data_IF_571624614121
#
_entry.id   IF_571624614121
#
_cell.length_a   1.000
_cell.length_b   1.000
_cell.length_c   1.000
_cell.angle_alpha   90.00
_cell.angle_beta   90.00
_cell.angle_gamma   90.00
#
_symmetry.space_group_name_H-M   'P 1'
#
loop_
_entity.id
_entity.type
_entity.pdbx_description
1 polymer ?
#
# COMPACT_ATOMS: atom_id res chain seq x y z
N UNK A 1 27.68 -3.92 27.56
CA UNK A 1 27.67 -2.84 27.14
C UNK A 1 27.40 -2.62 26.10
N UNK A 2 26.64 -2.13 25.36
CA UNK A 2 26.87 -0.79 24.08
C UNK A 2 25.12 -1.14 23.94
N UNK A 3 25.07 0.22 24.17
CA UNK A 3 23.45 0.84 24.34
C UNK A 3 23.44 2.31 24.12
N UNK A 4 24.17 3.16 23.37
CA UNK A 4 24.29 4.77 23.56
C UNK A 4 24.64 5.14 22.40
N UNK A 5 25.47 4.99 21.17
CA UNK A 5 25.40 4.84 19.92
C UNK A 5 24.07 5.16 19.16
N UNK A 6 22.98 4.79 19.42
CA UNK A 6 21.49 4.73 18.09
C UNK A 6 20.73 6.00 18.59
N UNK A 7 20.88 6.61 19.40
CA UNK A 7 20.31 7.65 19.80
C UNK A 7 20.34 8.82 18.84
N UNK A 8 21.68 9.06 18.61
CA UNK A 8 22.26 10.40 18.00
C UNK A 8 22.17 10.56 16.35
N UNK A 9 22.69 9.19 15.78
CA UNK A 9 22.70 8.68 14.58
C UNK A 9 21.09 8.52 14.00
N UNK A 10 20.06 8.12 14.79
CA UNK A 10 18.75 7.74 14.51
C UNK A 10 18.18 9.20 14.01
N UNK A 11 18.40 10.42 14.31
CA UNK A 11 17.97 11.62 13.93
C UNK A 11 18.46 11.92 13.17
N UNK A 12 19.89 11.82 12.39
CA UNK A 12 20.11 12.24 10.54
C UNK A 12 19.81 10.91 10.39
N UNK A 13 19.10 9.83 10.23
CA UNK A 13 18.68 8.74 9.67
C UNK A 13 17.03 9.11 9.50
N UNK A 14 16.94 8.84 7.67
CA UNK A 14 15.59 8.81 7.26
C UNK A 14 15.42 7.88 7.18
N UNK A 15 14.96 6.96 7.70
CA UNK A 15 13.68 5.45 7.89
C UNK A 15 13.44 4.96 6.05
N UNK A 16 12.62 6.03 5.78
CA UNK A 16 11.62 6.57 4.78
C UNK A 16 12.31 6.29 3.18
N UNK A 17 13.37 6.46 3.27
CA UNK A 17 14.68 6.26 2.26
C UNK A 17 15.81 5.52 2.65
N UNK A 18 15.91 4.79 3.67
CA UNK A 18 17.17 3.81 4.22
C UNK A 18 16.80 2.32 4.44
N UNK A 19 17.31 1.54 4.59
CA UNK A 19 16.85 -0.04 4.87
C UNK A 19 16.13 -0.28 3.80
N UNK A 20 15.31 -1.00 4.28
CA UNK A 20 14.45 -1.45 3.31
C UNK A 20 13.67 -0.87 2.15
N UNK A 21 13.68 0.61 2.43
CA UNK A 21 13.12 1.15 1.76
C UNK A 21 14.09 2.25 0.74
N UNK A 22 15.33 1.38 0.49
CA UNK A 22 15.86 1.92 -0.27
C UNK A 22 16.29 0.98 -1.42
N UNK A 23 16.42 2.52 -2.75
CA UNK A 23 16.30 2.71 -3.89
C UNK A 23 17.70 2.17 -4.56
N UNK A 24 17.87 1.02 -4.64
CA UNK A 24 19.94 0.49 -4.98
C UNK A 24 19.87 1.30 -6.61
N UNK A 25 19.33 1.32 -7.44
CA UNK A 25 19.63 1.97 -8.46
C UNK A 25 19.82 3.57 -8.46
N UNK A 26 18.95 4.60 -7.23
CA UNK A 26 19.28 5.66 -6.95
C UNK A 26 20.71 5.89 -6.26
N UNK A 27 20.96 4.64 -5.35
CA UNK A 27 22.00 4.82 -4.77
C UNK A 27 23.25 4.67 -5.17
N UNK A 28 23.20 3.43 -6.43
CA UNK A 28 24.45 3.33 -7.18
C UNK A 28 24.74 4.77 -8.05
N UNK A 29 23.23 5.86 -9.06
CA UNK A 29 23.69 6.87 -9.66
C UNK A 29 24.00 8.43 -8.20
N UNK A 30 23.70 7.94 -6.88
CA UNK A 30 24.57 8.54 -6.01
C UNK A 30 26.06 8.85 -5.93
N UNK A 31 26.05 7.35 -5.71
CA UNK A 31 27.78 6.98 -5.15
C UNK A 31 28.67 7.55 -6.94
N UNK A 32 27.97 6.93 -7.93
CA UNK A 32 28.80 7.95 -9.06
C UNK A 32 29.06 9.14 -9.00
N UNK A 33 27.63 9.83 -9.13
CA UNK A 33 28.01 11.25 -9.09
C UNK A 33 28.99 11.78 -8.06
N UNK A 34 28.91 10.92 -6.94
CA UNK A 34 29.79 11.54 -5.76
C UNK A 34 31.18 11.31 -6.25
N UNK A 35 31.40 10.34 -6.60
CA UNK A 35 33.25 9.84 -7.04
C UNK A 35 33.25 10.90 -8.13
N UNK A 36 32.83 10.71 -8.87
CA UNK A 36 32.93 12.25 -10.34
C UNK A 36 33.36 13.57 -9.60
N UNK A 37 32.37 14.02 -8.67
CA UNK A 37 32.88 14.81 -7.87
C UNK A 37 33.66 15.15 -7.32
N UNK A 38 34.05 13.98 -6.56
CA UNK A 38 35.24 13.80 -5.40
C UNK A 38 36.28 13.91 -6.17
N UNK A 39 36.99 13.34 -7.56
CA UNK A 39 37.97 13.24 -8.40
C UNK A 39 38.51 14.52 -9.22
N UNK A 40 37.24 14.95 -9.51
CA UNK A 40 36.89 16.77 -9.56
C UNK A 40 37.72 18.04 -8.80
N UNK A 41 37.20 17.43 -7.66
CA UNK A 41 37.56 18.43 -6.11
C UNK A 41 39.16 17.89 -6.15
N UNK A 42 39.79 16.82 -5.95
CA UNK A 42 40.89 15.89 -5.90
C UNK A 42 41.98 16.45 -6.79
N UNK A 43 41.67 16.20 -8.86
CA UNK A 43 42.10 16.76 -9.54
C UNK A 43 42.65 18.33 -9.46
N UNK A 44 41.41 19.02 -9.44
CA UNK A 44 41.68 20.55 -9.77
C UNK A 44 42.05 21.73 -8.60
N UNK A 45 42.07 21.32 -7.19
CA UNK A 45 41.93 21.80 -5.93
C UNK A 45 43.12 20.52 -4.91
N UNK A 46 42.56 19.95 -4.65
CA UNK A 46 43.43 19.06 -3.48
C UNK A 46 43.17 17.55 -3.17
N UNK A 47 43.73 17.01 -3.19
CA UNK A 47 43.22 15.17 -2.86
C UNK A 47 42.47 15.25 -1.64
N UNK A 48 43.23 15.65 -0.67
CA UNK A 48 42.25 15.90 0.82
C UNK A 48 40.36 16.25 0.71
N UNK A 49 40.27 17.27 0.10
CA UNK A 49 39.50 18.02 -0.30
C UNK A 49 38.37 16.94 -0.70
N UNK A 50 39.09 16.47 -2.18
CA UNK A 50 38.42 15.31 -2.35
C UNK A 50 37.74 14.00 -1.94
N UNK A 51 38.90 13.71 -1.09
CA UNK A 51 38.67 12.75 -0.30
C UNK A 51 37.74 13.22 0.60
N UNK A 52 37.89 14.51 1.40
CA UNK A 52 36.90 14.70 2.08
C UNK A 52 35.50 14.53 1.95
N UNK A 53 35.20 15.23 0.55
CA UNK A 53 33.91 15.43 0.13
C UNK A 53 33.39 13.71 -0.16
N UNK A 54 33.89 12.91 -0.71
CA UNK A 54 33.30 11.83 -0.51
C UNK A 54 33.30 10.86 0.48
N UNK A 55 33.84 11.34 1.44
CA UNK A 55 33.35 11.01 3.07
C UNK A 55 32.14 11.58 3.55
N UNK A 56 31.92 12.47 3.10
CA UNK A 56 30.63 13.41 3.61
C UNK A 56 29.76 12.99 2.59
N UNK A 57 29.91 12.59 1.03
CA UNK A 57 28.79 12.44 0.20
C UNK A 57 27.60 10.55 0.50
N UNK A 58 28.92 9.98 0.90
CA UNK A 58 28.90 8.98 1.33
C UNK A 58 27.96 8.60 3.04
N UNK A 59 28.45 9.60 3.76
CA UNK A 59 27.73 9.54 4.61
C UNK A 59 26.85 9.78 4.42
N UNK A 60 25.91 11.18 3.86
CA UNK A 60 24.79 11.51 3.49
C UNK A 60 23.85 10.66 2.37
N UNK A 61 24.15 9.82 1.63
CA UNK A 61 23.66 8.81 1.09
C UNK A 61 23.67 7.69 2.15
N UNK A 62 24.65 7.48 2.70
CA UNK A 62 24.13 6.15 3.83
C UNK A 62 22.80 6.62 5.02
N UNK A 63 23.21 7.81 5.29
CA UNK A 63 22.21 8.20 6.36
C UNK A 63 20.62 8.62 6.40
N UNK A 64 20.85 9.03 4.56
CA UNK A 64 19.59 9.69 4.40
C UNK A 64 18.90 9.22 2.81
N UNK A 65 19.89 8.56 2.23
CA UNK A 65 19.40 7.74 0.95
C UNK A 65 19.74 8.55 -0.42
N UNK A 66 20.07 9.76 0.30
CA UNK A 66 20.05 10.48 -1.11
C UNK A 66 21.36 11.67 -1.12
N UNK A 67 21.95 12.29 -1.90
CA UNK A 67 23.59 12.83 -2.30
C UNK A 67 22.63 14.35 -1.84
N UNK A 68 21.49 14.78 -2.83
CA UNK A 68 21.39 16.39 -2.53
C UNK A 68 20.28 16.67 -1.69
N UNK A 69 20.00 17.40 -0.78
CA UNK A 69 18.81 17.99 0.14
C UNK A 69 17.55 17.60 -0.77
N UNK A 70 16.48 16.91 -0.53
CA UNK A 70 15.46 17.44 -1.69
C UNK A 70 15.19 16.87 -2.68
N UNK A 71 16.05 15.98 -3.08
CA UNK A 71 16.09 15.05 -4.45
C UNK A 71 14.92 14.22 -4.22
N UNK A 72 14.82 13.52 -3.63
CA UNK A 72 12.69 12.93 -3.44
C UNK A 72 11.91 13.51 -4.46
N UNK A 73 12.01 14.69 -3.49
CA UNK A 73 10.82 15.57 -3.55
C UNK A 73 10.71 16.21 -5.20
N UNK A 74 11.88 16.72 -5.25
CA UNK A 74 12.36 17.24 -7.14
C UNK A 74 11.71 15.85 -8.23
N UNK A 75 12.69 14.58 -8.14
CA UNK A 75 12.39 13.77 -9.29
C UNK A 75 10.81 13.39 -8.65
N UNK A 76 10.20 13.29 -7.97
CA UNK A 76 8.67 13.02 -8.14
C UNK A 76 7.98 14.05 -8.59
N UNK A 77 8.10 15.35 -8.80
CA UNK A 77 7.73 16.46 -8.88
C UNK A 77 8.24 16.81 -10.85
N UNK A 78 9.35 15.91 -11.15
CA UNK A 78 9.76 17.10 -12.47
C UNK A 78 10.41 15.20 -13.20
N UNK A 79 10.44 14.48 -12.69
CA UNK A 79 10.76 13.12 -13.14
C UNK A 79 9.90 12.76 -14.03
N UNK A 80 10.03 12.12 -15.33
CA UNK A 80 9.17 11.53 -16.11
C UNK A 80 8.91 10.13 -15.79
N UNK A 81 7.70 9.62 -15.69
CA UNK A 81 7.44 8.49 -15.62
C UNK A 81 8.32 7.23 -16.17
N UNK A 82 8.81 7.20 -17.67
CA UNK A 82 9.81 6.65 -18.07
C UNK A 82 11.22 6.56 -17.42
N UNK A 83 11.64 7.71 -16.73
CA UNK A 83 12.43 7.36 -15.91
C UNK A 83 12.63 7.04 -14.66
N UNK A 84 11.22 7.35 -13.98
CA UNK A 84 10.99 6.37 -12.77
C UNK A 84 10.67 5.13 -12.73
N UNK A 85 9.92 4.75 -13.82
CA UNK A 85 10.53 3.29 -14.29
C UNK A 85 11.88 2.57 -14.42
N UNK A 86 13.11 3.21 -14.75
CA UNK A 86 14.54 2.93 -14.79
C UNK A 86 14.99 3.04 -13.37
N UNK A 87 14.06 3.82 -12.28
CA UNK A 87 14.99 3.70 -11.17
C UNK A 87 13.63 2.74 -10.42
N UNK A 88 13.07 2.00 -10.91
CA UNK A 88 11.82 1.10 -10.03
C UNK A 88 10.92 1.76 -9.14
N UNK A 89 10.29 3.10 -9.71
CA UNK A 89 9.70 4.01 -9.24
C UNK A 89 8.90 4.57 -9.87
N UNK A 90 8.44 3.84 -11.22
CA UNK A 90 7.03 4.25 -12.16
C UNK A 90 5.65 3.26 -10.96
N UNK A 91 4.84 4.28 -11.21
CA UNK A 91 4.05 2.65 -11.12
C UNK A 91 4.32 1.74 -12.10
N UNK A 92 4.53 0.47 -11.96
CA UNK A 92 5.04 -0.73 -12.55
C UNK A 92 3.45 -1.24 -13.75
N UNK A 93 3.97 -1.57 -14.61
CA UNK A 93 3.27 -2.65 -15.45
C UNK A 93 2.74 -3.44 -14.51
N UNK A 94 1.51 -3.53 -13.92
CA UNK A 94 1.03 -4.68 -13.53
C UNK A 94 2.05 -5.47 -12.06
N UNK A 95 1.13 -5.50 -11.16
CA UNK A 95 1.42 -6.45 -10.16
C UNK A 95 2.79 -7.53 -10.52
N UNK A 96 3.82 -7.75 -9.75
CA UNK A 96 4.81 -9.36 -9.93
C UNK A 96 3.77 -10.68 -10.49
N UNK A 97 4.39 -11.34 -11.05
CA UNK A 97 3.97 -12.26 -11.42
C UNK A 97 3.58 -13.30 -9.43
N UNK A 98 2.38 -13.75 -9.17
CA UNK A 98 1.78 -14.47 -8.01
C UNK A 98 1.04 -15.09 -8.59
N UNK A 99 -0.09 -14.31 -9.16
CA UNK A 99 -0.98 -14.69 -9.86
C UNK A 99 -1.39 -13.80 -10.70
N UNK A 100 -1.34 -14.37 -12.11
CA UNK A 100 -2.09 -13.25 -13.33
C UNK A 100 -3.68 -13.81 -12.97
N UNK A 101 -3.90 -12.60 -12.74
CA UNK A 101 -5.31 -12.36 -12.42
C UNK A 101 -6.25 -12.41 -13.47
N UNK A 102 -6.05 -11.95 -14.82
CA UNK A 102 -6.71 -12.18 -15.84
C UNK A 102 -7.04 -13.56 -16.03
N UNK A 103 -5.34 -14.06 -16.21
CA UNK A 103 -5.59 -15.80 -16.27
C UNK A 103 -6.01 -16.40 -15.76
N UNK A 104 -6.21 -16.25 -14.19
CA UNK A 104 -7.12 -16.93 -13.25
C UNK A 104 -8.54 -16.87 -13.69
N UNK A 105 -8.66 -15.50 -13.12
CA UNK A 105 -10.60 -15.18 -13.26
C UNK A 105 -10.89 -16.12 -14.81
N UNK A 106 -10.35 -16.07 -16.05
CA UNK A 106 -10.51 -16.96 -16.68
C UNK A 106 -10.63 -18.33 -16.92
N UNK A 107 -9.56 -18.96 -16.04
CA UNK A 107 -9.34 -20.48 -15.81
C UNK A 107 -10.52 -20.64 -14.99
N UNK A 108 -11.21 -20.23 -14.21
CA UNK A 108 -11.96 -20.00 -13.40
C UNK A 108 -13.52 -19.96 -13.48
N UNK A 109 -13.33 -19.43 -15.32
CA UNK A 109 -14.62 -19.19 -15.83
C UNK A 109 -15.77 -17.93 -15.07
N UNK A 110 -14.94 -16.88 -14.10
CA UNK A 110 -15.39 -15.81 -13.83
C UNK A 110 -15.59 -14.52 -14.69
N UNK A 111 -14.31 -14.84 -15.35
CA UNK A 111 -14.60 -13.88 -16.75
C UNK A 111 -14.51 -14.81 -18.58
N UNK A 112 -15.50 -14.03 -19.41
CA UNK A 112 -15.58 -14.81 -20.58
C UNK A 112 -15.43 -13.60 -21.64
N UNK A 113 -14.49 -13.97 -22.57
CA UNK A 113 -14.78 -13.84 -23.98
C UNK A 113 -15.50 -12.59 -24.24
N UNK A 114 -15.70 -11.68 -24.71
CA UNK A 114 -17.06 -11.35 -25.61
C UNK A 114 -17.02 -11.75 -27.05
N UNK A 115 -18.53 -11.96 -27.00
CA UNK A 115 -18.41 -12.48 -28.61
C UNK A 115 -17.58 -11.77 -29.77
N UNK A 116 -16.98 -10.59 -29.78
CA UNK A 116 -16.34 -10.03 -30.31
C UNK A 116 -14.70 -10.05 -30.26
N UNK A 117 -14.43 -10.63 -28.90
CA UNK A 117 -13.09 -10.91 -28.34
C UNK A 117 -11.96 -9.78 -28.49
N UNK A 118 -13.09 -8.78 -28.06
CA UNK A 118 -12.27 -7.32 -27.94
C UNK A 118 -12.20 -6.92 -26.47
N UNK A 119 -12.95 -7.61 -25.53
CA UNK A 119 -12.96 -7.20 -24.22
C UNK A 119 -14.05 -9.15 -23.39
N UNK A 120 -13.29 -8.22 -21.86
CA UNK A 120 -13.76 -9.43 -21.67
C UNK A 120 -15.26 -9.07 -20.31
N UNK A 121 -16.23 -10.25 -20.14
CA UNK A 121 -17.19 -9.89 -19.50
C UNK A 121 -17.24 -10.73 -18.58
N UNK A 122 -18.39 -10.35 -17.62
CA UNK A 122 -18.56 -11.31 -16.38
C UNK A 122 -18.84 -12.38 -17.14
N UNK A 123 -18.94 -14.03 -16.08
CA UNK A 123 -19.71 -15.26 -16.94
C UNK A 123 -21.10 -15.15 -16.56
N UNK A 124 -21.99 -15.53 -16.91
CA UNK A 124 -23.51 -15.27 -16.83
C UNK A 124 -23.92 -16.14 -15.42
N UNK A 125 -23.58 -17.06 -14.56
CA UNK A 125 -23.51 -17.08 -13.72
C UNK A 125 -22.91 -16.46 -12.24
N UNK A 126 -21.81 -15.60 -12.76
CA UNK A 126 -21.06 -14.82 -11.64
C UNK A 126 -21.53 -13.48 -11.78
N UNK A 127 -22.19 -12.97 -12.81
CA UNK A 127 -22.56 -11.81 -13.52
C UNK A 127 -24.00 -11.24 -12.48
N UNK A 128 -24.72 -13.01 -12.18
CA UNK A 128 -25.86 -13.02 -11.71
C UNK A 128 -25.97 -13.55 -10.13
N UNK A 129 -24.89 -13.97 -9.30
CA UNK A 129 -24.51 -14.20 -8.01
C UNK A 129 -23.93 -12.53 -7.84
N UNK A 130 -22.94 -11.67 -8.32
CA UNK A 130 -22.53 -10.46 -7.76
C UNK A 130 -23.63 -9.43 -8.11
N UNK A 131 -24.68 -9.47 -8.85
CA UNK A 131 -25.66 -8.33 -8.77
C UNK A 131 -26.79 -9.09 -7.38
N UNK A 132 -26.94 -10.29 -7.47
CA UNK A 132 -28.05 -10.86 -6.13
C UNK A 132 -26.67 -10.01 -4.85
N UNK A 133 -25.69 -10.23 -4.49
CA UNK A 133 -24.75 -10.11 -3.65
C UNK A 133 -24.92 -8.74 -3.63
N UNK A 134 -24.39 -7.39 -4.40
CA UNK A 134 -24.66 -6.27 -4.65
C UNK A 134 -26.14 -5.81 -3.93
N UNK A 135 -27.15 -6.65 -4.52
CA UNK A 135 -28.45 -6.33 -3.82
C UNK A 135 -28.56 -6.14 -2.84
N UNK A 136 -28.02 -7.50 -2.02
CA UNK A 136 -28.20 -7.82 -0.37
C UNK A 136 -27.25 -6.59 0.04
N UNK A 137 -25.93 -6.27 -0.64
CA UNK A 137 -25.13 -5.28 0.40
C UNK A 137 -25.85 -3.94 0.49
N UNK A 138 -26.69 -3.57 -0.44
CA UNK A 138 -27.57 -2.19 -0.61
C UNK A 138 -28.77 -2.28 0.41
N UNK A 139 -29.44 -3.55 0.68
CA UNK A 139 -30.62 -3.27 1.72
C UNK A 139 -29.84 -3.79 3.24
N UNK A 140 -28.86 -4.34 3.45
CA UNK A 140 -27.97 -4.18 4.36
C UNK A 140 -27.49 -2.73 4.59
N UNK A 141 -26.72 -1.77 4.01
CA UNK A 141 -26.62 -0.51 4.30
C UNK A 141 -28.22 0.12 4.41
N UNK A 142 -29.17 -0.07 3.50
CA UNK A 142 -30.14 0.47 4.26
C UNK A 142 -31.00 0.25 5.35
N UNK A 143 -30.79 -0.81 5.76
CA UNK A 143 -31.44 -1.41 7.56
C UNK A 143 -29.92 -0.41 8.33
N UNK A 144 -28.48 -1.13 7.67
CA UNK A 144 -28.06 -0.60 8.68
C UNK A 144 -27.66 1.26 9.30
N UNK A 145 -28.13 1.77 8.31
CA UNK A 145 -27.80 3.27 8.27
C UNK A 145 -29.73 4.03 7.86
N UNK A 146 -30.56 3.31 8.41
CA UNK A 146 -32.11 3.50 8.37
C UNK A 146 -32.55 4.41 7.29
N UNK A 147 -33.27 3.78 6.73
CA UNK A 147 -33.96 4.97 5.55
C UNK A 147 -34.54 5.91 6.01
N UNK A 148 -33.71 6.69 4.72
CA UNK A 148 -33.48 8.19 5.28
C UNK A 148 -35.06 9.07 5.25
N UNK A 149 -35.12 9.06 6.46
CA UNK A 149 -36.44 9.75 7.12
C UNK A 149 -35.90 11.18 7.81
N UNK A 150 -35.79 12.24 7.51
CA UNK A 150 -35.35 13.35 7.75
C UNK A 150 -35.97 13.26 9.29
N UNK A 151 -35.49 12.87 10.82
CA UNK A 151 -35.62 13.42 11.61
C UNK A 151 -34.56 13.01 12.74
N UNK A 152 -34.41 14.78 13.20
CA UNK A 152 -33.08 15.00 13.65
C UNK A 152 -32.80 14.53 15.02
N UNK A 153 -31.48 14.61 15.42
CA UNK A 153 -30.87 14.35 16.61
C UNK A 153 -31.45 13.28 17.91
N UNK A 154 -30.49 12.68 18.29
CA UNK A 154 -29.93 12.32 19.54
C UNK A 154 -28.79 11.77 19.39
N UNK A 155 -27.50 12.13 20.50
CA UNK A 155 -26.37 11.76 20.36
C UNK A 155 -26.12 10.50 20.80
N UNK A 156 -24.93 9.67 20.66
CA UNK A 156 -24.40 9.04 21.26
C UNK A 156 -22.54 9.36 21.49
N UNK A 157 -22.26 8.88 22.65
CA UNK A 157 -21.11 9.29 23.48
C UNK A 157 -19.25 9.44 22.37
N UNK A 158 -18.43 9.97 22.54
CA UNK A 158 -17.40 10.44 22.02
C UNK A 158 -16.77 9.62 22.98
N UNK A 159 -16.31 8.82 21.96
CA UNK A 159 -15.11 7.41 22.42
C UNK A 159 -14.56 8.47 22.01
N UNK A 160 -13.70 8.73 23.06
CA UNK A 160 -12.06 9.32 23.01
C UNK A 160 -11.28 9.75 21.95
N UNK A 161 -11.59 10.57 20.93
CA UNK A 161 -10.81 10.40 19.68
C UNK A 161 -9.20 10.83 20.34
N UNK A 162 -8.44 9.38 19.92
CA UNK A 162 -6.88 9.38 20.10
C UNK A 162 -5.70 10.61 19.40
N UNK A 163 -4.70 11.41 20.24
CA UNK A 163 -4.53 12.40 19.77
C UNK A 163 -3.59 12.23 18.02
N UNK A 164 -3.80 11.07 18.02
CA UNK A 164 -3.62 10.88 16.07
C UNK A 164 -4.55 11.16 15.52
N UNK A 165 -6.17 11.28 15.45
CA UNK A 165 -7.04 11.82 14.80
C UNK A 165 -7.19 10.56 14.31
N UNK A 166 -7.25 9.73 14.50
CA UNK A 166 -7.93 8.53 14.36
C UNK A 166 -8.88 7.83 15.11
N UNK A 167 -9.76 7.28 14.39
CA UNK A 167 -10.82 6.90 14.73
C UNK A 167 -11.22 5.34 14.76
N UNK A 168 -11.26 4.18 15.62
CA UNK A 168 -11.30 2.92 15.68
C UNK A 168 -12.69 2.38 14.18
N UNK A 169 -12.39 1.36 13.90
CA UNK A 169 -13.12 0.46 13.33
C UNK A 169 -14.65 0.31 14.22
N UNK A 170 -15.59 0.06 13.55
CA UNK A 170 -16.70 -0.82 14.34
C UNK A 170 -16.15 -2.52 14.56
N UNK A 171 -16.73 -2.68 16.11
CA UNK A 171 -16.30 -4.31 15.76
C UNK A 171 -16.74 -5.37 14.86
N UNK A 172 -17.77 -4.98 14.04
CA UNK A 172 -18.11 -5.59 12.89
C UNK A 172 -17.42 -5.76 11.67
N UNK A 173 -16.73 -4.36 11.58
CA UNK A 173 -15.56 -3.82 10.39
C UNK A 173 -14.20 -4.94 10.79
N UNK A 174 -14.14 -5.08 12.13
CA UNK A 174 -12.74 -5.96 12.56
C UNK A 174 -12.92 -7.51 12.46
N UNK A 175 -14.18 -7.70 12.65
CA UNK A 175 -14.45 -9.50 12.17
C UNK A 175 -15.01 -9.51 10.28
N UNK A 176 -14.74 -8.41 9.98
CA UNK A 176 -14.82 -8.86 8.97
C UNK A 176 -13.21 -8.91 8.23
N UNK A 177 -12.81 -7.89 8.63
CA UNK A 177 -11.07 -7.70 8.63
C UNK A 177 -10.23 -9.30 8.90
N UNK A 178 -10.64 -9.52 10.06
CA UNK A 178 -10.35 -11.11 10.55
C UNK A 178 -10.40 -12.18 9.47
N UNK A 179 -11.82 -11.92 8.72
CA UNK A 179 -12.61 -13.05 7.82
C UNK A 179 -11.14 -12.76 6.62
N UNK A 180 -11.42 -11.65 6.17
CA UNK A 180 -10.49 -11.11 5.54
C UNK A 180 -9.22 -12.09 4.93
N UNK A 181 -8.45 -11.77 6.33
CA UNK A 181 -7.13 -11.56 6.28
C UNK A 181 -6.58 -13.23 7.02
N UNK A 182 -7.57 -13.69 7.54
CA UNK A 182 -7.18 -14.88 8.57
C UNK A 182 -6.54 -14.88 9.28
N UNK A 183 -6.06 -13.88 9.91
CA UNK A 183 -5.82 -13.43 11.37
C UNK A 183 -6.86 -12.69 12.80
N UNK A 184 -6.46 -13.65 13.45
CA UNK A 184 -7.43 -13.94 14.98
C UNK A 184 -7.80 -11.88 15.11
N UNK A 185 -9.38 -11.53 15.62
CA UNK A 185 -9.53 -10.39 15.91
C UNK A 185 -8.38 -9.50 16.99
N UNK A 186 -8.00 -10.35 17.76
CA UNK A 186 -7.29 -9.68 18.95
C UNK A 186 -6.22 -9.14 18.45
N UNK A 187 -5.53 -9.70 16.83
CA UNK A 187 -4.44 -9.45 16.73
C UNK A 187 -4.40 -8.48 15.40
N UNK A 188 -5.73 -7.81 15.70
CA UNK A 188 -5.78 -6.55 14.44
C UNK A 188 -5.81 -5.84 14.38
N UNK A 189 -5.75 -4.31 14.54
CA UNK A 189 -6.94 -3.27 14.53
C UNK A 189 -6.71 -2.87 13.16
N UNK A 190 -7.72 -1.76 12.88
CA UNK A 190 -8.56 -0.76 11.93
C UNK A 190 -8.94 0.27 12.33
N UNK A 191 -7.71 1.55 11.92
CA UNK A 191 -8.27 2.75 11.76
C UNK A 191 -8.58 4.12 10.89
N UNK A 192 -9.24 4.63 10.99
CA UNK A 192 -9.72 5.54 9.83
C UNK A 192 -9.29 6.92 10.31
N UNK A 193 -9.23 7.37 9.44
CA UNK A 193 -8.05 9.32 9.24
C UNK A 193 -8.82 10.02 8.35
N UNK A 194 -10.17 10.17 8.62
CA UNK A 194 -11.31 11.22 8.23
C UNK A 194 -12.11 9.93 7.15
N UNK A 195 -11.47 9.80 6.04
CA UNK A 195 -12.08 8.46 4.73
C UNK A 195 -11.21 7.17 4.54
N UNK A 196 -10.03 7.87 4.82
CA UNK A 196 -8.69 6.50 3.90
C UNK A 196 -8.78 5.54 5.49
N UNK A 197 -8.94 4.53 5.82
CA UNK A 197 -8.66 3.41 6.45
C UNK A 197 -7.09 2.57 6.39
N UNK A 198 -6.52 2.41 7.47
CA UNK A 198 -5.43 1.50 7.82
C UNK A 198 -5.57 0.31 8.72
N UNK A 199 -5.28 -1.03 8.13
CA UNK A 199 -4.89 -2.42 8.88
C UNK A 199 -3.98 -2.72 9.38
N UNK A 200 -3.58 -2.94 10.56
CA UNK A 200 -2.20 -3.82 11.31
C UNK A 200 -2.44 -4.75 12.05
N UNK A 201 -1.72 -5.73 11.86
CA UNK A 201 -1.14 -6.87 12.46
C UNK A 201 -0.17 -6.60 13.49
N UNK A 202 -0.75 -6.25 14.69
CA UNK A 202 0.44 -5.68 15.92
C UNK A 202 1.04 -4.39 15.46
N UNK A 203 2.32 -4.45 15.21
CA UNK A 203 2.95 -3.06 14.85
C UNK A 203 3.04 -3.04 13.25
N UNK A 204 2.39 -3.92 12.35
CA UNK A 204 2.82 -4.28 10.88
C UNK A 204 1.55 -3.87 10.12
N UNK A 205 1.73 -2.92 9.31
CA UNK A 205 0.54 -2.29 8.29
C UNK A 205 0.67 -3.42 7.71
N UNK A 206 -0.85 -4.12 7.35
CA UNK A 206 -1.14 -5.50 6.55
C UNK A 206 -2.05 -4.84 5.36
N UNK A 207 -2.60 -3.11 5.55
CA UNK A 207 -3.80 -3.14 4.32
C UNK A 207 -4.24 -1.63 4.64
N UNK A 208 -4.21 -1.01 3.75
CA UNK A 208 -4.81 0.55 3.67
C UNK A 208 -6.26 0.33 2.43
N UNK A 209 -7.29 1.34 2.52
CA UNK A 209 -8.55 1.84 2.11
C UNK A 209 -8.56 3.11 1.94
N UNK A 210 -9.55 3.52 0.50
CA UNK A 210 -9.65 4.90 0.28
C UNK A 210 -10.56 5.50 1.23
N UNK A 211 -11.30 4.84 1.66
CA UNK A 211 -12.76 4.83 2.19
C UNK A 211 -13.23 3.31 3.36
N UNK A 212 -14.36 3.33 4.01
CA UNK A 212 -15.06 2.46 4.24
C UNK A 212 -15.29 1.79 3.27
N UNK A 213 -16.43 2.10 2.21
CA UNK A 213 -16.63 1.77 1.41
C UNK A 213 -15.80 0.77 0.41
N UNK A 214 -14.28 1.40 -0.04
CA UNK A 214 -13.85 0.43 -0.15
C UNK A 214 -13.67 -1.19 0.21
N UNK A 215 -12.92 -0.98 1.55
CA UNK A 215 -13.04 -1.72 2.82
C UNK A 215 -14.12 -2.99 2.52
N UNK A 216 -15.01 -2.51 2.39
CA UNK A 216 -16.22 -3.14 2.52
C UNK A 216 -16.99 -3.85 0.77
N UNK A 217 -15.85 -3.45 -0.08
CA UNK A 217 -16.14 -3.63 -1.10
C UNK A 217 -15.27 -5.27 -1.36
N UNK A 218 -14.14 -4.96 -1.04
CA UNK A 218 -13.24 -6.29 -0.81
C UNK A 218 -13.94 -7.26 -0.20
N UNK A 219 -14.18 -7.30 1.46
CA UNK A 219 -14.39 -7.80 1.88
C UNK A 219 -15.90 -8.60 1.34
N UNK A 220 -16.76 -8.00 0.55
CA UNK A 220 -17.79 -9.15 -0.45
C UNK A 220 -17.27 -9.13 -0.93
N UNK A 221 -16.66 -9.19 -2.07
CA UNK A 221 -15.55 -10.01 -3.16
C UNK A 221 -14.99 -11.32 -2.64
N UNK A 222 -14.17 -10.91 -1.35
CA UNK A 222 -13.41 -12.09 -0.50
C UNK A 222 -14.40 -12.97 -0.49
N UNK A 223 -15.73 -12.96 0.03
CA UNK A 223 -17.02 -13.81 0.56
C UNK A 223 -17.21 -14.46 -0.62
N UNK A 224 -17.46 -13.47 -1.93
CA UNK A 224 -18.17 -13.86 -2.91
C UNK A 224 -17.46 -14.98 -3.94
N UNK A 225 -15.96 -14.57 -3.92
CA UNK A 225 -15.15 -15.55 -4.47
C UNK A 225 -15.06 -16.93 -3.87
N UNK A 226 -14.89 -16.73 -2.21
CA UNK A 226 -14.69 -17.46 -1.61
C UNK A 226 -16.01 -18.99 -1.52
N UNK A 227 -17.09 -18.14 -2.14
CA UNK A 227 -18.06 -19.25 -1.91
C UNK A 227 -18.48 -19.88 -3.08
N UNK A 228 -17.26 -19.37 -4.02
CA UNK A 228 -17.63 -20.42 -5.45
C UNK A 228 -16.32 -20.80 -6.25
N UNK A 229 -15.38 -20.23 -5.34
CA UNK A 229 -13.72 -21.06 -6.20
C UNK A 229 -13.30 -21.87 -4.55
N UNK A 230 -13.61 -23.29 -4.90
CA UNK A 230 -12.20 -23.66 -3.62
C UNK A 230 -11.46 -23.46 -3.65
N UNK A 231 -10.44 -23.34 -4.43
CA UNK A 231 -9.10 -22.80 -4.37
C UNK A 231 -8.91 -21.35 -3.79
N UNK A 232 -9.95 -20.74 -3.83
CA UNK A 232 -9.28 -19.17 -3.07
C UNK A 232 -9.01 -18.95 -1.88
N UNK A 233 -9.33 -19.44 -1.16
CA UNK A 233 -8.87 -19.73 0.14
C UNK A 233 -7.50 -19.83 0.44
N UNK A 234 -6.72 -20.92 -0.24
CA UNK A 234 -5.45 -21.23 -0.41
C UNK A 234 -4.80 -20.63 -0.80
N UNK A 235 -5.06 -19.30 -1.71
CA UNK A 235 -4.11 -18.19 -2.04
C UNK A 235 -3.91 -17.43 -1.10
N UNK A 236 -1.96 -16.85 -0.93
CA UNK A 236 -2.06 -15.75 -0.11
C UNK A 236 -2.77 -14.41 0.14
N UNK A 237 -2.71 -14.14 0.96
CA UNK A 237 -4.01 -12.60 1.18
C UNK A 237 -3.12 -11.40 0.39
N UNK A 238 -2.41 -11.84 -0.01
CA UNK A 238 -1.48 -10.58 -1.13
C UNK A 238 -1.90 -11.01 -2.24
N UNK A 239 -2.00 -12.54 -3.00
CA UNK A 239 -2.68 -12.60 -3.94
C UNK A 239 -4.35 -12.64 -4.16
N UNK A 240 -4.69 -12.68 -2.92
CA UNK A 240 -6.27 -12.17 -2.82
C UNK A 240 -6.78 -10.57 -3.02
N UNK A 241 -6.06 -9.87 -2.29
CA UNK A 241 -5.72 -8.43 -2.03
C UNK A 241 -5.88 -7.76 -3.62
N UNK A 242 -4.51 -8.36 -4.51
CA UNK A 242 -4.36 -8.41 -5.72
C UNK A 242 -5.64 -8.49 -7.14
N UNK A 243 -6.04 -9.46 -6.51
CA UNK A 243 -7.25 -10.01 -7.15
C UNK A 243 -8.74 -8.64 -6.85
N UNK A 244 -8.69 -8.39 -5.97
CA UNK A 244 -9.90 -7.60 -5.23
C UNK A 244 -9.69 -6.33 -5.58
N UNK A 245 -7.92 -5.64 -5.63
CA UNK A 245 -8.78 -4.04 -5.75
C UNK A 245 -7.23 -3.43 -5.55
#
# INVERSE_FOLDING_TARGET
>A
MTASHDTRLGRFRRPEYTGENRCLPCTAVNIAIAAVGAVGVGALVAVELGAALLVVSLAAIWLRGYLVPGTPELTKRYLPERALRLFGKGRDAGPPPEVDAESYLLSADVLVETPDGTDLAFAPWFESAWRTHLAALRDAADTAFGGVTNATAAGDEAAATPPDGTRPASPADVTALARLTGIDEDGLSLRWLGEPGFAHAGNERIGHWESRSAFLADVAADRALAAHLDDWESLPLASRSGVLG
#
